data_IF_335051891536
#
_entry.id   IF_335051891536
#
_cell.length_a   1.000
_cell.length_b   1.000
_cell.length_c   1.000
_cell.angle_alpha   90.00
_cell.angle_beta   90.00
_cell.angle_gamma   90.00
#
_symmetry.space_group_name_H-M   'P 1'
#
loop_
_entity.id
_entity.type
_entity.pdbx_description
1 polymer ?
#
# COMPACT_ATOMS: atom_id res chain seq x y z
N UNK A 1 -12.16 -6.95 -11.09
CA UNK A 1 -11.16 -6.05 -10.63
C UNK A 1 -9.80 -7.02 -10.27
N UNK A 2 -9.69 -8.06 -11.27
CA UNK A 2 -8.42 -9.05 -10.46
C UNK A 2 -7.22 -8.35 -11.37
N UNK A 3 -7.24 -7.54 -12.46
CA UNK A 3 -5.83 -6.80 -12.92
C UNK A 3 -5.14 -5.79 -12.33
N UNK A 4 -5.86 -5.31 -11.16
CA UNK A 4 -5.44 -4.38 -9.82
C UNK A 4 -4.19 -5.29 -9.43
N UNK A 5 -4.95 -6.42 -8.75
CA UNK A 5 -3.82 -7.27 -7.68
C UNK A 5 -2.65 -7.64 -8.67
N UNK A 6 -3.02 -8.18 -9.77
CA UNK A 6 -1.81 -8.76 -10.30
C UNK A 6 -1.07 -8.29 -10.71
N UNK A 7 -1.23 -6.62 -10.51
CA UNK A 7 -0.17 -5.62 -10.96
C UNK A 7 0.99 -5.08 -9.55
N UNK A 8 -0.01 -5.51 -8.50
CA UNK A 8 0.37 -5.53 -7.17
C UNK A 8 1.39 -5.75 -7.23
N UNK A 9 1.01 -7.64 -7.10
CA UNK A 9 1.89 -8.63 -6.75
C UNK A 9 3.02 -9.14 -8.18
N UNK A 10 2.46 -8.14 -8.84
CA UNK A 10 4.25 -8.24 -10.07
C UNK A 10 4.72 -6.98 -9.57
N UNK A 11 4.39 -5.65 -9.42
CA UNK A 11 4.90 -4.84 -8.72
C UNK A 11 6.40 -5.34 -7.21
N UNK A 12 5.51 -6.20 -6.51
CA UNK A 12 6.16 -6.50 -5.02
C UNK A 12 7.19 -7.71 -5.54
N UNK A 13 7.20 -8.35 -6.50
CA UNK A 13 7.80 -9.01 -6.86
C UNK A 13 9.22 -9.04 -7.86
N UNK A 14 8.78 -7.30 -8.61
CA UNK A 14 10.22 -6.63 -8.76
C UNK A 14 10.91 -5.93 -7.70
N UNK A 15 10.80 -6.36 -6.59
CA UNK A 15 11.62 -5.73 -5.36
C UNK A 15 10.94 -3.62 -5.21
N UNK A 16 9.87 -3.87 -6.14
CA UNK A 16 9.18 -2.31 -5.62
C UNK A 16 9.47 -2.21 -4.29
N UNK A 17 9.39 -1.23 -3.63
CA UNK A 17 9.19 0.04 -2.27
C UNK A 17 8.43 -0.16 -2.03
N UNK A 18 7.61 -1.25 -0.87
CA UNK A 18 6.68 -1.04 -0.66
C UNK A 18 5.74 -0.13 0.02
N UNK A 19 6.53 0.79 0.67
CA UNK A 19 6.96 1.84 1.59
C UNK A 19 6.77 3.55 1.05
N UNK A 20 7.14 2.90 -0.58
CA UNK A 20 7.41 4.29 -1.48
C UNK A 20 6.28 5.09 -0.89
N UNK A 21 6.59 6.65 -0.68
CA UNK A 21 5.17 7.67 -0.65
C UNK A 21 5.15 8.34 -1.91
N UNK A 22 4.38 9.51 -1.58
CA UNK A 22 3.88 9.85 -2.63
C UNK A 22 4.42 11.75 -2.10
N UNK A 23 4.09 12.71 -2.79
CA UNK A 23 4.46 13.94 -2.22
C UNK A 23 3.91 14.61 -0.87
N UNK A 24 2.72 13.66 -0.59
CA UNK A 24 2.03 14.02 0.57
C UNK A 24 2.34 12.97 1.22
N UNK A 25 3.65 11.95 1.23
CA UNK A 25 3.60 11.07 2.48
C UNK A 25 2.67 10.22 2.31
N UNK A 26 1.82 9.73 1.28
CA UNK A 26 0.45 9.02 1.42
C UNK A 26 1.68 7.56 0.69
N UNK A 27 1.40 6.20 1.24
CA UNK A 27 2.12 5.07 0.70
C UNK A 27 0.67 4.16 0.13
N UNK A 28 1.02 3.27 -0.94
CA UNK A 28 -0.12 2.24 -1.37
C UNK A 28 -0.72 1.16 -0.50
N UNK A 29 -0.80 1.74 0.93
CA UNK A 29 -1.38 0.55 1.92
C UNK A 29 -2.53 1.88 2.44
N UNK A 30 -2.29 3.23 2.38
CA UNK A 30 -2.78 4.16 2.78
C UNK A 30 -4.19 4.02 1.77
N UNK A 31 -3.66 4.52 1.05
CA UNK A 31 -4.79 4.39 -0.81
C UNK A 31 -5.70 3.10 -0.80
N UNK A 32 -5.11 1.71 -0.56
CA UNK A 32 -6.27 0.79 -0.63
C UNK A 32 -6.86 0.61 0.49
N UNK A 33 -6.44 0.99 1.75
CA UNK A 33 -7.17 0.73 2.97
C UNK A 33 -8.33 1.99 2.50
N UNK A 34 -8.16 3.22 2.41
CA UNK A 34 -9.01 4.04 2.00
C UNK A 34 -10.20 3.89 1.18
N UNK A 35 -9.60 3.33 -0.03
CA UNK A 35 -10.24 2.45 -1.18
C UNK A 35 -11.31 1.30 -0.88
N UNK A 36 -11.41 0.63 0.50
CA UNK A 36 -11.51 -0.75 1.19
C UNK A 36 -10.89 -2.11 -0.52
N UNK A 37 -10.13 -1.78 -0.68
CA UNK A 37 -9.28 -2.96 -1.25
C UNK A 37 -8.85 -3.76 -0.68
N UNK A 38 -9.47 -4.94 0.31
CA UNK A 38 -9.11 -5.46 1.18
C UNK A 38 -8.16 -6.69 0.21
N UNK A 39 -8.08 -7.04 -0.47
CA UNK A 39 -6.84 -8.18 -0.96
C UNK A 39 -5.46 -7.45 -1.43
N UNK A 40 -5.96 -6.08 -1.65
CA UNK A 40 -4.17 -5.18 -2.04
C UNK A 40 -3.98 -4.67 -1.04
N UNK A 41 -4.97 -4.65 0.49
CA UNK A 41 -3.85 -4.31 1.87
C UNK A 41 -3.29 -5.64 2.15
N UNK A 42 -4.18 -6.96 2.59
CA UNK A 42 -3.60 -7.73 2.83
C UNK A 42 -2.47 -8.57 1.87
N UNK A 43 -2.07 -7.80 0.57
CA UNK A 43 -0.82 -8.07 0.04
C UNK A 43 0.00 -7.14 0.16
N UNK A 44 0.27 -6.29 0.28
CA UNK A 44 0.73 -5.03 0.97
C UNK A 44 1.58 -5.19 2.54
N UNK A 45 0.34 -5.67 3.32
CA UNK A 45 0.36 -5.88 4.43
C UNK A 45 1.87 -7.02 4.75
N UNK A 46 1.66 -8.13 3.56
CA UNK A 46 2.31 -9.48 3.38
C UNK A 46 3.87 -9.73 3.23
N UNK A 47 3.86 -7.89 1.93
CA UNK A 47 5.20 -7.71 1.89
C UNK A 47 5.56 -6.71 2.41
N UNK A 48 5.19 -6.73 3.93
CA UNK A 48 5.74 -5.73 4.93
C UNK A 48 5.94 -4.64 5.00
N UNK A 49 4.58 -3.80 4.27
CA UNK A 49 4.22 -2.55 4.97
C UNK A 49 4.20 -2.13 5.92
N UNK A 50 4.16 -0.74 6.35
CA UNK A 50 4.01 -0.29 7.77
C UNK A 50 3.42 -0.05 7.98
N UNK A 51 2.25 -0.50 8.82
CA UNK A 51 0.80 -0.08 8.91
C UNK A 51 0.50 0.42 9.95
N UNK A 52 1.94 1.57 10.12
CA UNK A 52 1.47 2.22 11.73
C UNK A 52 2.26 3.71 10.89
N UNK A 53 2.53 3.67 9.44
CA UNK A 53 3.53 4.52 8.70
C UNK A 53 2.39 6.18 8.86
N UNK A 54 2.97 7.18 9.23
CA UNK A 54 1.93 8.04 9.26
C UNK A 54 2.62 9.33 8.07
N UNK A 55 1.44 9.77 7.42
CA UNK A 55 1.88 10.96 6.37
C UNK A 55 2.02 11.98 6.81
N UNK A 56 2.07 12.83 5.91
CA UNK A 56 2.52 14.20 6.42
C UNK A 56 1.29 15.09 7.49
N UNK A 57 0.35 14.29 7.17
CA UNK A 57 -1.01 14.96 7.68
C UNK A 57 -0.79 13.81 9.17
N UNK A 58 0.13 13.25 9.63
CA UNK A 58 0.04 12.36 10.86
C UNK A 58 -1.03 11.33 11.23
N UNK A 59 -2.07 11.08 9.73
CA UNK A 59 -2.68 10.00 9.56
C UNK A 59 -2.18 8.67 9.01
N UNK A 60 -2.50 7.59 9.58
CA UNK A 60 -1.82 6.03 9.50
C UNK A 60 -3.02 5.69 8.58
N UNK A 61 -3.24 4.47 8.10
CA UNK A 61 -3.58 3.86 6.84
C UNK A 61 -5.09 3.73 7.13
N UNK A 62 -5.01 3.27 8.92
CA UNK A 62 -6.13 3.06 9.34
C UNK A 62 -6.52 4.77 9.59
#
# INVERSE_FOLDING_TARGET
>A
SSGSLDIVQYLIDQKAEVDKVDGSGWTALHIAASAGHDSIVEELIGAGADINRRNDKGITPL
#
